data_IF_943461393839
#
_entry.id   IF_943461393839
#
_cell.length_a   1.000
_cell.length_b   1.000
_cell.length_c   1.000
_cell.angle_alpha   90.00
_cell.angle_beta   90.00
_cell.angle_gamma   90.00
#
_symmetry.space_group_name_H-M   'P 1'
#
loop_
_entity.id
_entity.type
_entity.pdbx_description
1 polymer ?
#
# COMPACT_ATOMS: atom_id res chain seq x y z
N UNK A 1 11.36 -1.99 -5.39
CA UNK A 1 11.75 -3.73 -5.42
C UNK A 1 11.13 -4.65 -4.32
N UNK A 2 12.77 -3.83 -3.11
CA UNK A 2 12.46 -4.99 -2.20
C UNK A 2 10.90 -5.63 -1.09
N UNK A 3 10.65 -4.37 -0.81
CA UNK A 3 9.22 -4.84 -0.46
C UNK A 3 8.10 -4.88 -1.31
N UNK A 4 8.59 -5.24 -2.31
CA UNK A 4 7.19 -6.12 -2.90
C UNK A 4 7.46 -7.58 -3.61
N UNK A 5 8.59 -7.99 -3.33
CA UNK A 5 9.27 -9.52 -3.41
C UNK A 5 8.47 -9.97 -1.65
N UNK A 6 8.71 -9.15 -0.45
CA UNK A 6 8.65 -9.14 0.34
C UNK A 6 7.19 -9.54 0.45
N UNK A 7 6.54 -8.59 0.04
CA UNK A 7 5.09 -9.03 -0.09
C UNK A 7 4.44 -10.10 -0.71
N UNK A 8 5.15 -9.96 -1.76
CA UNK A 8 4.90 -11.91 -2.65
C UNK A 8 5.04 -12.99 -1.75
N UNK A 9 6.35 -12.59 -1.40
CA UNK A 9 7.30 -13.68 -0.58
C UNK A 9 6.05 -14.14 0.98
N UNK A 10 5.38 -12.89 1.67
CA UNK A 10 4.14 -12.82 2.88
C UNK A 10 3.05 -13.80 2.35
N UNK A 11 2.90 -13.59 0.84
CA UNK A 11 1.47 -13.35 0.42
C UNK A 11 1.28 -15.09 -0.18
N UNK A 12 2.50 -15.57 -0.32
CA UNK A 12 2.19 -17.12 -0.71
C UNK A 12 2.57 -17.87 0.63
N UNK A 13 3.22 -17.79 1.35
CA UNK A 13 3.19 -18.21 3.15
C UNK A 13 2.22 -17.75 3.60
N UNK A 14 1.52 -16.98 3.72
CA UNK A 14 0.00 -16.75 4.47
C UNK A 14 -0.85 -18.17 4.61
N UNK A 15 -1.10 -18.73 3.19
CA UNK A 15 -1.70 -19.86 3.28
C UNK A 15 -1.80 -20.94 4.09
N UNK A 16 -0.16 -21.10 4.73
CA UNK A 16 0.30 -22.02 5.53
C UNK A 16 0.11 -21.31 6.94
N UNK A 17 -0.04 -20.60 7.22
CA UNK A 17 -0.60 -20.34 8.32
C UNK A 17 -1.64 -20.68 9.13
N UNK A 18 -2.06 -21.53 10.13
CA UNK A 18 -3.15 -22.25 11.25
C UNK A 18 -4.08 -20.51 10.95
N UNK A 19 -5.29 -20.87 11.09
CA UNK A 19 -6.03 -19.93 11.35
C UNK A 19 -6.45 -19.04 9.38
N UNK A 20 -5.82 -19.41 9.06
CA UNK A 20 -5.63 -18.01 7.78
C UNK A 20 -6.48 -18.39 6.83
N UNK A 21 -7.39 -18.92 6.99
CA UNK A 21 -8.14 -20.27 5.45
C UNK A 21 -9.68 -18.84 6.00
N UNK A 22 -9.91 -18.54 7.35
CA UNK A 22 -11.28 -17.89 7.45
C UNK A 22 -10.95 -16.37 6.96
N UNK A 23 -10.16 -15.86 6.95
CA UNK A 23 -9.87 -14.33 6.32
C UNK A 23 -9.81 -14.76 4.42
N UNK A 24 -9.30 -15.78 3.98
CA UNK A 24 -9.73 -15.80 2.76
C UNK A 24 -11.18 -16.12 1.95
N UNK A 25 -11.56 -17.25 2.80
CA UNK A 25 -13.03 -17.32 2.84
C UNK A 25 -13.26 -15.71 2.68
N UNK A 26 -13.27 -15.34 4.01
CA UNK A 26 -14.06 -13.45 3.62
C UNK A 26 -13.38 -12.41 2.63
N UNK A 27 -12.39 -12.40 1.89
CA UNK A 27 -12.00 -11.94 0.75
C UNK A 27 -12.56 -12.30 -0.25
N UNK A 28 -13.29 -13.80 -0.87
CA UNK A 28 -14.03 -14.46 -1.83
C UNK A 28 -15.14 -14.48 -1.30
N UNK A 29 -15.69 -13.66 -0.36
CA UNK A 29 -17.38 -14.25 -0.28
C UNK A 29 -17.86 -12.23 -0.50
N UNK A 30 -17.82 -12.67 -2.10
CA UNK A 30 -18.35 -11.31 -2.58
C UNK A 30 -19.61 -11.31 -2.54
N UNK A 31 -20.17 -10.35 -2.17
CA UNK A 31 -21.48 -9.69 -1.89
C UNK A 31 -21.56 -8.48 -3.39
N UNK A 32 -22.17 -8.64 -4.24
CA UNK A 32 -22.79 -7.60 -5.24
C UNK A 32 -23.53 -6.90 -5.26
N UNK A 33 -23.77 -6.89 -3.43
CA UNK A 33 -24.89 -5.61 -3.11
C UNK A 33 -24.15 -4.67 -2.88
N UNK A 34 -22.58 -4.87 -2.29
CA UNK A 34 -22.17 -4.04 -2.34
C UNK A 34 -21.41 -3.09 -3.37
N UNK A 35 -21.76 -2.94 -4.96
CA UNK A 35 -21.48 -2.94 -5.84
C UNK A 35 -22.97 -1.36 -6.04
N UNK A 36 -24.36 -1.53 -5.41
CA UNK A 36 -25.37 -0.56 -5.22
C UNK A 36 -25.15 0.27 -4.10
N UNK A 37 -24.08 0.14 -3.55
CA UNK A 37 -24.04 1.48 -2.02
C UNK A 37 -22.96 2.30 -2.89
N UNK A 38 -23.54 3.15 -2.46
CA UNK A 38 -22.59 4.84 -3.33
C UNK A 38 -21.60 4.58 -2.36
N UNK A 39 -21.45 4.44 -0.83
CA UNK A 39 -20.13 4.51 0.02
C UNK A 39 -19.45 3.69 -0.47
N UNK A 40 -19.44 2.68 -0.59
CA UNK A 40 -18.30 1.80 -1.63
C UNK A 40 -17.56 2.77 -2.58
N UNK A 41 -18.41 3.27 -3.25
CA UNK A 41 -17.96 3.96 -4.23
C UNK A 41 -17.16 5.22 -4.00
N UNK A 42 -17.54 6.06 -2.96
CA UNK A 42 -17.18 7.17 -2.17
C UNK A 42 -15.53 6.78 -1.32
N UNK A 43 -15.81 5.88 -1.15
CA UNK A 43 -14.46 4.97 -0.31
C UNK A 43 -12.80 4.73 -1.39
N UNK A 44 -13.86 4.00 -2.41
CA UNK A 44 -12.93 3.55 -3.41
C UNK A 44 -12.37 4.80 -3.99
N UNK A 45 -13.40 5.21 -5.04
CA UNK A 45 -12.53 6.62 -5.41
C UNK A 45 -11.66 7.47 -4.61
N UNK A 46 -12.13 7.50 -3.31
CA UNK A 46 -11.34 8.28 -2.45
C UNK A 46 -9.68 7.77 -2.02
N UNK A 47 -9.80 6.55 -2.27
CA UNK A 47 -8.73 5.82 -1.75
C UNK A 47 -7.79 5.86 -3.09
N UNK A 48 -8.49 5.65 -4.18
CA UNK A 48 -7.71 5.35 -5.92
C UNK A 48 -6.92 7.30 -5.44
N UNK A 49 -8.03 8.38 -5.25
CA UNK A 49 -7.12 9.46 -5.80
C UNK A 49 -5.88 9.84 -4.52
N UNK A 50 -6.43 9.33 -3.37
CA UNK A 50 -4.93 9.22 -1.83
C UNK A 50 -4.11 8.36 -2.35
N UNK A 51 -3.83 6.97 -3.28
CA UNK A 51 -2.74 5.98 -3.61
C UNK A 51 -2.01 6.86 -4.46
N UNK A 52 -2.62 7.01 -5.76
CA UNK A 52 -1.98 7.30 -6.97
C UNK A 52 -1.55 8.77 -6.83
N UNK A 53 -1.53 9.56 -5.83
CA UNK A 53 -1.18 10.59 -5.46
C UNK A 53 -1.62 12.11 -6.27
N UNK A 54 -2.97 11.64 -6.92
CA UNK A 54 -3.90 12.60 -7.39
C UNK A 54 -4.33 13.57 -6.77
N UNK A 55 -4.36 13.55 -5.66
CA UNK A 55 -5.47 14.13 -4.50
C UNK A 55 -4.42 15.41 -3.99
N UNK A 56 -3.22 15.03 -3.47
CA UNK A 56 -2.32 15.57 -3.19
C UNK A 56 -1.37 16.26 -4.03
N UNK A 57 -1.47 16.74 -5.33
CA UNK A 57 -0.70 17.05 -6.67
C UNK A 57 0.37 16.77 -7.09
N UNK A 58 0.82 15.25 -6.29
CA UNK A 58 2.02 14.64 -6.35
C UNK A 58 2.46 14.41 -7.44
N UNK A 59 1.33 13.75 -8.31
CA UNK A 59 1.34 13.15 -9.79
C UNK A 59 1.38 14.08 -11.02
N UNK A 60 0.69 15.48 -10.53
CA UNK A 60 1.23 16.71 -11.29
C UNK A 60 2.66 16.72 -10.98
N UNK A 61 2.94 17.39 -9.94
CA UNK A 61 4.50 17.69 -9.83
C UNK A 61 5.57 16.36 -10.36
N UNK A 62 5.46 15.80 -10.38
CA UNK A 62 6.89 14.32 -10.96
C UNK A 62 5.95 14.22 -12.45
N UNK A 63 4.71 14.45 -12.78
CA UNK A 63 4.40 15.03 -14.52
C UNK A 63 4.97 16.09 -15.44
N UNK A 64 5.53 17.21 -14.32
CA UNK A 64 6.48 18.17 -14.43
C UNK A 64 7.79 17.71 -15.19
N UNK A 65 8.10 17.22 -14.16
CA UNK A 65 9.65 16.65 -14.05
C UNK A 65 10.27 15.40 -15.26
N UNK A 66 8.91 14.83 -16.02
CA UNK A 66 8.74 14.02 -17.03
C UNK A 66 9.52 14.68 -18.41
N UNK A 67 10.55 14.20 -18.68
CA UNK A 67 11.45 14.49 -20.38
C UNK A 67 10.37 14.54 -21.36
N UNK A 68 10.65 14.96 -22.53
CA UNK A 68 9.51 15.03 -23.48
C UNK A 68 9.55 13.81 -24.28
N UNK A 69 10.64 12.67 -24.21
CA UNK A 69 10.22 11.45 -24.58
C UNK A 69 9.84 10.21 -24.04
N UNK A 70 9.28 10.62 -22.87
CA UNK A 70 8.36 9.64 -22.11
C UNK A 70 7.18 9.66 -22.43
N UNK A 71 6.54 8.45 -22.63
CA UNK A 71 4.99 8.18 -22.88
C UNK A 71 4.40 8.36 -22.01
N UNK A 72 3.79 9.50 -21.22
CA UNK A 72 2.86 9.91 -20.14
C UNK A 72 1.79 8.48 -19.89
N UNK A 73 0.96 7.87 -20.98
CA UNK A 73 0.17 7.20 -20.85
C UNK A 73 0.32 5.90 -20.39
N UNK A 74 1.52 5.34 -21.16
CA UNK A 74 2.01 4.01 -20.24
C UNK A 74 2.50 3.84 -19.23
N UNK A 75 3.31 5.21 -18.76
CA UNK A 75 3.73 5.18 -17.02
C UNK A 75 2.28 5.70 -16.50
N UNK A 76 1.42 6.22 -16.51
CA UNK A 76 -0.01 6.14 -15.52
C UNK A 76 -0.10 4.46 -15.78
N UNK A 77 -0.33 3.88 -17.01
CA UNK A 77 -1.15 2.81 -16.81
C UNK A 77 -0.29 1.70 -15.88
N UNK A 78 1.40 1.81 -15.91
CA UNK A 78 1.93 1.12 -15.80
C UNK A 78 1.92 0.99 -13.67
N UNK A 79 2.37 2.38 -13.76
CA UNK A 79 1.79 3.01 -11.56
C UNK A 79 0.63 2.59 -11.56
N UNK A 80 -0.84 2.55 -12.13
CA UNK A 80 -1.84 1.99 -11.63
C UNK A 80 -1.86 0.90 -11.43
N UNK A 81 -1.31 -0.04 -12.86
CA UNK A 81 -1.46 -1.59 -12.38
C UNK A 81 -0.42 -1.86 -10.98
N UNK A 82 0.77 -1.44 -10.91
CA UNK A 82 1.54 -1.51 -9.92
C UNK A 82 1.14 -1.55 -8.23
N UNK A 83 0.69 -0.23 -8.22
CA UNK A 83 -0.60 0.16 -7.04
C UNK A 83 -1.62 -0.60 -6.76
N UNK A 84 -2.62 -1.24 -7.67
CA UNK A 84 -3.41 -2.26 -8.13
C UNK A 84 -2.89 -3.60 -7.29
N UNK A 85 -2.03 -3.83 -7.89
CA UNK A 85 -1.13 -5.35 -7.51
C UNK A 85 -0.64 -5.31 -5.92
N UNK A 86 0.23 -4.04 -5.66
CA UNK A 86 0.62 -3.95 -4.39
C UNK A 86 -0.85 -4.13 -3.17
N UNK A 87 -2.00 -3.28 -2.96
CA UNK A 87 -3.09 -3.36 -2.49
C UNK A 87 -3.61 -4.65 -2.33
N UNK A 88 -3.62 -5.58 -3.51
CA UNK A 88 -4.25 -6.94 -3.42
C UNK A 88 -3.09 -7.61 -2.79
N UNK A 89 -1.86 -7.53 -3.11
CA UNK A 89 -1.23 -8.19 -2.26
C UNK A 89 -1.10 -8.45 -0.80
N UNK A 90 -1.05 -6.59 0.10
CA UNK A 90 -1.39 -6.12 1.35
C UNK A 90 -2.60 -6.94 1.54
N UNK A 91 -3.45 -7.35 0.59
CA UNK A 91 -4.89 -7.71 0.99
C UNK A 91 -4.96 -9.20 1.71
N UNK A 92 -4.06 -10.11 0.54
CA UNK A 92 -3.85 -11.14 0.49
C UNK A 92 -3.19 -11.38 2.07
N UNK A 93 -2.10 -10.49 2.53
CA UNK A 93 -1.25 -10.58 3.72
C UNK A 93 -2.22 -10.37 5.04
N UNK A 94 -2.79 -9.10 4.99
CA UNK A 94 -3.26 -8.80 6.43
C UNK A 94 -4.75 -9.01 6.63
N UNK A 95 -5.67 -9.51 6.01
CA UNK A 95 -6.88 -9.83 6.01
C UNK A 95 -6.69 -11.51 6.77
N UNK A 96 -6.09 -12.31 6.02
CA UNK A 96 -5.60 -13.73 6.65
C UNK A 96 -4.68 -13.60 7.86
N UNK A 97 -3.96 -12.60 7.77
CA UNK A 97 -3.15 -12.42 9.48
C UNK A 97 -4.28 -12.53 10.32
N UNK A 98 -4.94 -11.14 10.11
CA UNK A 98 -6.26 -10.93 11.37
C UNK A 98 -7.06 -11.96 11.57
N UNK A 99 -7.58 -12.66 10.57
CA UNK A 99 -8.16 -14.07 10.90
C UNK A 99 -7.33 -15.04 11.93
N UNK A 100 -6.50 -14.95 11.90
CA UNK A 100 -5.44 -15.84 12.77
C UNK A 100 -5.25 -15.32 14.18
N UNK A 101 -6.02 -14.03 14.58
CA UNK A 101 -5.72 -13.41 15.73
C UNK A 101 -7.25 -13.33 16.28
N UNK A 102 -8.12 -13.96 16.17
CA UNK A 102 -9.95 -13.63 16.12
C UNK A 102 -9.96 -12.17 15.56
N UNK A 103 -9.83 -11.49 15.35
CA UNK A 103 -9.91 -10.40 15.10
C UNK A 103 -11.34 -9.86 13.76
N UNK A 104 -12.01 -8.95 14.55
CA UNK A 104 -13.30 -8.32 13.69
C UNK A 104 -13.01 -8.15 12.02
N UNK A 105 -12.70 -8.99 11.01
CA UNK A 105 -12.45 -9.00 9.62
C UNK A 105 -13.19 -7.11 9.06
N UNK A 106 -13.89 -7.20 9.63
CA UNK A 106 -14.69 -5.68 8.97
C UNK A 106 -13.55 -4.67 9.10
N UNK A 107 -12.63 -4.23 10.68
CA UNK A 107 -11.79 -3.06 11.17
C UNK A 107 -10.82 -2.67 9.59
N UNK A 108 -10.94 -2.01 9.65
CA UNK A 108 -9.94 -0.82 8.65
C UNK A 108 -8.66 -0.09 9.65
N UNK A 109 -7.84 0.59 8.79
CA UNK A 109 -6.62 1.54 9.02
C UNK A 109 -5.30 0.97 9.28
N UNK A 110 -4.49 1.96 9.29
CA UNK A 110 -3.24 1.92 9.29
C UNK A 110 -2.03 0.81 10.12
N UNK A 111 -3.41 0.82 11.17
CA UNK A 111 -2.34 -0.28 12.30
C UNK A 111 -2.67 -1.20 12.30
N UNK A 112 -3.40 -1.76 11.29
CA UNK A 112 -3.50 -3.52 10.88
C UNK A 112 -2.69 -4.12 11.09
N UNK A 113 -1.40 -3.44 9.95
CA UNK A 113 -0.07 -4.27 9.78
C UNK A 113 0.80 -4.50 11.07
N UNK A 114 0.91 -3.60 12.07
CA UNK A 114 1.78 -3.21 12.99
C UNK A 114 0.81 -4.57 13.73
N UNK A 115 -0.66 -4.41 14.02
CA UNK A 115 -1.01 -5.14 15.25
C UNK A 115 -1.26 -6.52 14.82
N UNK A 116 -1.74 -7.00 13.68
CA UNK A 116 -1.81 -8.16 13.44
C UNK A 116 -0.82 -9.39 12.71
N UNK A 117 -0.09 -8.80 12.13
CA UNK A 117 1.00 -9.23 11.45
C UNK A 117 2.58 -9.41 12.58
N UNK A 118 2.61 -9.01 13.60
CA UNK A 118 3.69 -9.18 14.22
C UNK A 118 3.47 -10.45 15.30
N UNK A 119 1.70 -10.62 15.80
CA UNK A 119 1.36 -12.09 16.47
C UNK A 119 1.92 -13.61 15.12
N UNK A 120 1.23 -13.17 13.95
CA UNK A 120 1.71 -14.27 13.34
C UNK A 120 3.39 -14.49 12.89
N UNK A 121 4.06 -13.60 12.65
CA UNK A 121 5.48 -13.91 12.62
C UNK A 121 6.22 -14.63 13.73
N UNK A 122 5.54 -13.99 15.15
CA UNK A 122 5.78 -14.74 16.12
C UNK A 122 5.51 -16.38 16.15
N UNK A 123 4.91 -16.92 16.03
CA UNK A 123 4.11 -18.07 15.50
C UNK A 123 4.83 -18.92 14.75
N UNK A 124 5.59 -18.33 13.59
CA UNK A 124 5.89 -18.94 12.35
C UNK A 124 7.58 -19.67 12.70
N UNK A 125 8.25 -19.60 14.07
CA UNK A 125 9.31 -19.97 13.56
C UNK A 125 10.74 -19.07 13.41
N UNK A 126 11.90 -19.61 13.18
CA UNK A 126 13.00 -18.74 13.39
C UNK A 126 13.23 -17.47 11.98
N UNK A 127 12.83 -18.05 10.85
CA UNK A 127 12.89 -17.78 9.79
C UNK A 127 12.09 -16.82 9.14
N UNK A 128 10.69 -16.80 9.45
CA UNK A 128 9.73 -16.07 10.32
C UNK A 128 10.22 -14.56 10.86
N UNK A 129 11.21 -14.89 11.85
CA UNK A 129 12.20 -13.42 12.63
C UNK A 129 12.79 -13.36 11.68
N UNK A 130 13.20 -13.44 10.92
CA UNK A 130 14.42 -12.59 9.81
C UNK A 130 13.49 -12.12 8.53
N UNK A 131 12.58 -12.34 8.40
CA UNK A 131 11.33 -12.36 7.45
C UNK A 131 10.70 -10.77 8.08
N UNK A 132 10.23 -10.77 9.66
CA UNK A 132 9.60 -9.91 10.09
C UNK A 132 10.62 -8.75 9.88
N UNK A 133 11.74 -8.74 10.45
CA UNK A 133 12.97 -7.08 10.50
C UNK A 133 13.11 -7.12 8.92
N UNK A 134 13.08 -7.91 7.84
CA UNK A 134 13.30 -7.03 6.63
C UNK A 134 12.16 -6.28 6.25
N UNK A 135 11.02 -6.62 6.20
CA UNK A 135 9.54 -6.50 6.42
C UNK A 135 9.53 -4.97 6.52
N UNK A 136 9.60 -4.43 8.25
CA UNK A 136 9.44 -3.49 8.64
C UNK A 136 10.70 -2.78 8.51
N UNK A 137 11.92 -2.90 8.16
CA UNK A 137 12.70 -1.81 7.44
C UNK A 137 12.28 -1.83 6.43
N UNK A 138 11.69 -2.52 5.01
CA UNK A 138 11.76 -2.23 3.88
C UNK A 138 10.20 -1.14 4.08
N UNK A 139 8.96 -1.35 5.27
CA UNK A 139 8.03 -0.50 5.56
C UNK A 139 8.38 0.83 5.78
N UNK A 140 9.40 1.19 6.70
CA UNK A 140 10.26 2.14 6.99
C UNK A 140 10.71 2.55 5.91
N UNK A 141 11.33 2.18 5.16
CA UNK A 141 11.76 2.83 4.20
C UNK A 141 11.11 3.10 2.52
N UNK A 142 9.81 2.59 2.61
CA UNK A 142 8.87 3.09 2.13
C UNK A 142 8.10 4.41 2.23
N UNK A 143 7.85 4.30 3.84
CA UNK A 143 7.09 5.54 4.31
C UNK A 143 7.98 6.87 4.45
N UNK A 144 9.40 6.34 4.66
CA UNK A 144 10.07 7.65 4.33
C UNK A 144 10.46 8.17 3.17
N UNK A 145 10.36 7.47 2.01
CA UNK A 145 10.32 7.62 0.92
C UNK A 145 8.85 8.78 0.66
N UNK A 146 7.61 7.94 0.87
CA UNK A 146 6.32 8.26 0.80
C UNK A 146 6.25 9.97 1.47
N UNK A 147 6.78 10.10 2.58
CA UNK A 147 7.10 11.54 2.87
C UNK A 147 8.10 12.48 2.19
N UNK A 148 9.02 12.05 1.39
CA UNK A 148 9.70 12.78 0.73
C UNK A 148 8.84 13.47 -0.53
N UNK A 149 8.09 12.36 -0.85
CA UNK A 149 6.92 12.39 -2.13
C UNK A 149 5.94 13.76 -1.60
N UNK A 150 5.45 13.59 -0.66
CA UNK A 150 4.31 14.65 -0.02
C UNK A 150 5.32 15.94 0.31
N UNK A 151 6.19 16.27 1.08
CA UNK A 151 7.01 17.47 0.62
C UNK A 151 7.43 18.25 -0.42
N UNK A 152 7.63 17.21 -1.36
CA UNK A 152 7.90 17.73 -2.74
C UNK A 152 7.04 18.27 -3.82
N UNK A 153 5.39 18.49 -3.31
CA UNK A 153 4.38 19.40 -3.64
C UNK A 153 4.45 20.95 -3.34
N UNK A 154 4.87 21.17 -1.66
CA UNK A 154 4.77 22.28 -1.20
C UNK A 154 6.16 22.85 -1.41
N UNK A 155 7.13 22.06 -1.47
CA UNK A 155 8.72 23.03 -1.68
C UNK A 155 8.78 23.21 -3.30
N UNK A 156 8.07 22.22 -4.45
CA UNK A 156 7.84 23.36 -5.68
C UNK A 156 7.28 24.35 -5.70
N UNK A 157 6.20 24.44 -4.95
CA UNK A 157 5.30 25.62 -4.98
C UNK A 157 5.85 26.90 -4.11
N UNK A 158 6.75 26.83 -3.19
CA UNK A 158 7.73 27.58 -2.51
C UNK A 158 8.35 28.28 -3.21
N UNK A 159 9.46 27.35 -4.19
CA UNK A 159 10.34 27.33 -5.22
C UNK A 159 10.05 28.55 -6.05
N UNK A 160 8.68 28.21 -6.63
CA UNK A 160 7.95 29.13 -7.96
C UNK A 160 7.61 30.19 -7.03
N UNK A 161 6.90 30.41 -6.21
CA UNK A 161 6.13 31.83 -5.75
C UNK A 161 7.82 32.63 -5.17
N UNK A 162 8.68 32.27 -4.79
CA UNK A 162 9.82 32.62 -4.23
C UNK A 162 10.61 33.01 -5.12
N UNK A 163 10.87 32.43 -5.85
CA UNK A 163 12.67 32.03 -7.02
C UNK A 163 13.34 31.69 -6.23
N UNK A 164 13.20 30.69 -5.38
CA UNK A 164 14.38 30.54 -4.45
C UNK A 164 15.05 29.50 -4.97
N UNK A 165 16.40 29.17 -5.19
CA UNK A 165 17.21 27.55 -6.05
C UNK A 165 17.13 26.79 -4.50
N UNK A 166 16.69 25.32 -5.06
CA UNK A 166 16.90 24.20 -4.18
C UNK A 166 18.17 24.12 -3.09
N UNK A 167 19.43 25.43 -3.37
CA UNK A 167 20.49 25.53 -2.65
C UNK A 167 20.87 26.43 -1.59
N UNK A 168 19.53 26.67 -1.72
CA UNK A 168 19.75 28.30 -0.64
C UNK A 168 18.50 27.27 0.52
#
# INVERSE_FOLDING_TARGET
PALYVLFIALAIMMPFVPGSSEGYKYIFSLDPRGLLDVNVWVFAFGQCFFSLSVAGSGSVIYGSYLGKDVKIRQSAILCALFDTSAALLAMFIVIPAMATTGADLGNGGPGLMFIYLIPVFNNMGGIARIMFIFFYVAVLFAGVSSIINLFETPVAFLQEKLRVNRGT
#
